data_IF_678573317962
#
_entry.id   IF_678573317962
#
_cell.length_a   1.000
_cell.length_b   1.000
_cell.length_c   1.000
_cell.angle_alpha   90.00
_cell.angle_beta   90.00
_cell.angle_gamma   90.00
#
_symmetry.space_group_name_H-M   'P 1'
#
loop_
_entity.id
_entity.type
_entity.pdbx_description
1 polymer ?
#
# COMPACT_ATOMS: atom_id res chain seq x y z
N UNK A 1 -47.27 -34.58 57.66
CA UNK A 1 -46.71 -34.47 56.63
C UNK A 1 -46.90 -33.00 55.30
N UNK A 2 -46.00 -32.53 55.51
CA UNK A 2 -46.40 -30.82 54.74
C UNK A 2 -45.59 -31.15 53.66
N UNK A 3 -45.63 -31.51 51.99
CA UNK A 3 -44.95 -31.96 50.98
C UNK A 3 -44.57 -30.44 50.42
N UNK A 4 -43.17 -29.37 50.83
CA UNK A 4 -42.70 -27.65 50.25
C UNK A 4 -42.49 -29.04 48.40
N UNK A 5 -42.91 -28.27 47.60
CA UNK A 5 -43.22 -27.89 46.01
C UNK A 5 -41.88 -27.06 45.82
N UNK A 6 -40.37 -27.07 45.87
CA UNK A 6 -39.39 -26.39 45.31
C UNK A 6 -39.56 -25.93 43.53
N UNK A 7 -39.63 -24.81 43.26
CA UNK A 7 -40.41 -24.21 41.93
C UNK A 7 -38.64 -23.52 41.28
N UNK A 8 -37.87 -24.26 40.60
CA UNK A 8 -36.68 -24.02 39.80
C UNK A 8 -37.13 -22.87 38.71
N UNK A 9 -37.25 -21.70 38.64
CA UNK A 9 -36.80 -21.24 37.86
C UNK A 9 -35.89 -20.84 37.00
N UNK A 10 -36.28 -21.50 35.67
CA UNK A 10 -34.93 -21.29 34.72
C UNK A 10 -34.90 -19.57 34.13
N UNK A 11 -33.65 -19.48 34.43
CA UNK A 11 -33.22 -18.30 33.76
C UNK A 11 -33.16 -17.93 32.96
N UNK A 12 -33.88 -18.21 31.71
CA UNK A 12 -33.15 -18.01 30.23
C UNK A 12 -32.37 -16.50 30.36
N UNK A 13 -31.10 -16.65 29.85
CA UNK A 13 -30.27 -15.67 29.47
C UNK A 13 -30.37 -15.71 28.39
N UNK A 14 -30.87 -14.79 27.45
CA UNK A 14 -31.14 -14.65 26.12
C UNK A 14 -29.65 -13.48 26.14
N UNK A 15 -28.67 -14.12 25.58
CA UNK A 15 -27.93 -13.02 24.62
C UNK A 15 -28.02 -12.86 23.08
N UNK A 16 -28.61 -11.46 23.67
CA UNK A 16 -29.08 -10.57 22.02
C UNK A 16 -27.33 -10.73 21.49
N UNK A 17 -27.53 -11.32 20.43
CA UNK A 17 -26.56 -10.91 19.33
C UNK A 17 -26.61 -9.66 19.05
N UNK A 18 -25.92 -8.66 19.02
CA UNK A 18 -26.26 -7.29 18.74
C UNK A 18 -25.49 -7.59 16.70
N UNK A 19 -25.84 -6.96 16.08
CA UNK A 19 -25.60 -6.99 14.42
C UNK A 19 -24.50 -6.43 14.77
N UNK A 20 -23.33 -6.32 13.84
CA UNK A 20 -22.01 -5.61 13.51
C UNK A 20 -22.75 -4.01 13.05
N UNK A 21 -21.97 -3.19 13.60
CA UNK A 21 -22.03 -1.74 13.26
C UNK A 21 -21.97 -1.69 11.27
N UNK A 22 -20.48 -2.56 11.34
CA UNK A 22 -20.34 -2.19 9.55
C UNK A 22 -20.47 -3.96 8.88
N UNK A 23 -20.66 -4.18 7.76
CA UNK A 23 -19.86 -5.17 7.52
C UNK A 23 -18.62 -5.91 7.24
N UNK A 24 -18.51 -7.29 7.88
CA UNK A 24 -17.17 -8.04 7.44
C UNK A 24 -17.35 -8.66 6.63
N UNK A 25 -16.40 -9.22 6.23
CA UNK A 25 -16.04 -9.76 5.06
C UNK A 25 -16.36 -11.72 5.43
N UNK A 26 -17.39 -12.06 4.61
CA UNK A 26 -17.53 -13.53 4.42
C UNK A 26 -17.24 -13.92 3.06
N UNK A 27 -17.08 -15.64 2.88
CA UNK A 27 -16.63 -16.28 1.61
C UNK A 27 -18.43 -16.54 0.97
N UNK A 28 -17.53 -16.10 -0.39
CA UNK A 28 -18.59 -16.39 -1.32
C UNK A 28 -18.32 -17.39 -2.26
N UNK A 29 -18.81 -17.97 -3.11
CA UNK A 29 -18.49 -18.76 -4.52
C UNK A 29 -18.24 -17.59 -5.47
N UNK A 30 -18.07 -17.17 -6.45
CA UNK A 30 -17.66 -16.01 -7.52
C UNK A 30 -18.96 -16.55 -8.62
N UNK A 31 -19.62 -17.63 -8.57
CA UNK A 31 -20.95 -17.92 -9.19
C UNK A 31 -22.17 -17.51 -8.57
N UNK A 32 -22.04 -17.30 -7.24
CA UNK A 32 -22.95 -16.72 -6.52
C UNK A 32 -22.99 -15.34 -6.20
N UNK A 33 -22.07 -14.93 -6.44
CA UNK A 33 -21.48 -13.30 -6.49
C UNK A 33 -21.96 -12.58 -8.21
N UNK A 34 -22.21 -13.35 -9.26
CA UNK A 34 -22.86 -12.71 -10.53
C UNK A 34 -21.23 -13.04 -11.18
N UNK A 35 -20.16 -13.92 -11.04
CA UNK A 35 -19.10 -13.77 -11.91
C UNK A 35 -19.45 -15.03 -12.75
N UNK A 36 -18.56 -14.90 -13.97
CA UNK A 36 -18.87 -15.81 -14.97
C UNK A 36 -17.49 -17.10 -14.93
N UNK A 37 -17.37 -18.32 -14.10
CA UNK A 37 -16.27 -18.96 -14.10
C UNK A 37 -15.81 -19.30 -15.09
N UNK A 38 -15.60 -19.54 -15.93
CA UNK A 38 -14.98 -20.19 -17.38
C UNK A 38 -14.23 -19.02 -17.77
N UNK A 39 -14.74 -17.35 -17.82
CA UNK A 39 -13.82 -16.29 -17.47
C UNK A 39 -12.51 -16.16 -16.44
N UNK A 40 -12.97 -16.54 -15.55
CA UNK A 40 -11.77 -16.50 -14.26
C UNK A 40 -11.05 -17.59 -14.21
N UNK A 41 -11.23 -18.99 -14.74
CA UNK A 41 -10.49 -20.33 -14.67
C UNK A 41 -10.06 -19.75 -16.18
N UNK A 42 -9.89 -19.06 -17.50
CA UNK A 42 -9.51 -18.52 -18.80
C UNK A 42 -8.21 -17.48 -17.73
N UNK A 43 -8.60 -16.62 -17.08
CA UNK A 43 -7.86 -15.53 -16.20
C UNK A 43 -6.61 -16.16 -15.32
N UNK A 44 -7.26 -17.45 -14.96
CA UNK A 44 -5.70 -18.38 -14.34
C UNK A 44 -5.37 -18.77 -14.65
N UNK A 45 -6.00 -19.48 -15.97
CA UNK A 45 -4.65 -20.07 -17.06
C UNK A 45 -3.55 -19.03 -17.79
N UNK A 46 -4.07 -17.83 -18.00
CA UNK A 46 -3.69 -16.77 -18.36
C UNK A 46 -2.56 -16.60 -17.69
N UNK A 47 -2.52 -16.31 -16.13
CA UNK A 47 -1.45 -15.80 -14.91
C UNK A 47 -0.53 -17.26 -14.96
N UNK A 48 -1.00 -18.56 -14.75
CA UNK A 48 -0.19 -19.41 -15.10
C UNK A 48 0.77 -19.75 -15.69
N UNK A 49 0.24 -19.30 -17.55
CA UNK A 49 1.38 -18.83 -18.56
C UNK A 49 2.33 -18.11 -17.86
N UNK A 50 1.82 -17.05 -17.39
CA UNK A 50 2.83 -15.44 -17.66
C UNK A 50 3.63 -16.47 -16.12
N UNK A 51 3.41 -16.68 -15.31
CA UNK A 51 4.33 -17.55 -14.41
C UNK A 51 5.36 -18.73 -14.92
N UNK A 52 5.01 -19.32 -15.81
CA UNK A 52 5.36 -20.45 -16.66
C UNK A 52 7.02 -19.80 -17.51
N UNK A 53 6.26 -18.20 -17.95
CA UNK A 53 7.07 -17.22 -18.55
C UNK A 53 8.13 -16.26 -17.63
N UNK A 54 8.14 -16.41 -16.71
CA UNK A 54 9.02 -15.86 -16.26
C UNK A 54 8.57 -15.26 -14.56
N UNK A 55 7.03 -14.40 -14.39
CA UNK A 55 6.59 -13.49 -13.43
C UNK A 55 6.66 -14.90 -11.78
N UNK A 56 7.37 -13.69 -11.26
CA UNK A 56 7.99 -14.75 -9.95
C UNK A 56 6.80 -15.23 -9.52
N UNK A 57 5.94 -14.22 -8.64
CA UNK A 57 4.81 -14.66 -7.71
C UNK A 57 3.66 -13.80 -7.92
N UNK A 58 2.43 -14.43 -7.54
CA UNK A 58 1.44 -13.52 -7.56
C UNK A 58 0.58 -13.83 -6.81
N UNK A 59 -0.81 -13.17 -5.73
CA UNK A 59 -1.70 -13.45 -5.34
C UNK A 59 -2.43 -12.60 -5.36
N UNK A 60 -4.00 -12.91 -5.81
CA UNK A 60 -4.81 -12.21 -6.22
C UNK A 60 -6.35 -12.51 -5.05
N UNK A 61 -6.98 -11.45 -4.71
CA UNK A 61 -8.06 -12.14 -3.89
C UNK A 61 -9.19 -10.87 -4.53
N UNK A 62 -10.51 -11.00 -4.75
CA UNK A 62 -11.71 -10.39 -4.93
C UNK A 62 -12.28 -10.18 -4.17
N UNK A 63 -13.18 -8.91 -4.04
CA UNK A 63 -14.25 -8.72 -3.21
C UNK A 63 -15.51 -8.22 -4.17
N UNK A 64 -17.08 -9.03 -3.83
CA UNK A 64 -17.73 -8.34 -4.23
C UNK A 64 -18.84 -8.42 -3.17
N UNK A 65 -19.81 -7.42 -3.42
CA UNK A 65 -20.94 -7.11 -2.11
C UNK A 65 -20.81 -7.54 -0.69
N UNK A 66 -19.39 -7.29 0.06
CA UNK A 66 -19.17 -7.43 0.92
C UNK A 66 -18.50 -9.24 1.39
N UNK A 67 -18.55 -9.64 0.32
CA UNK A 67 -17.74 -11.16 0.31
C UNK A 67 -16.37 -11.98 -0.51
N UNK A 68 -15.90 -12.36 0.09
CA UNK A 68 -14.84 -12.23 -0.69
C UNK A 68 -14.93 -13.69 -1.64
N UNK A 69 -14.50 -13.32 -2.96
CA UNK A 69 -15.49 -14.26 -3.98
C UNK A 69 -14.24 -15.51 -4.99
N UNK A 70 -12.91 -14.69 -4.88
CA UNK A 70 -11.80 -15.04 -5.18
C UNK A 70 -10.64 -14.88 -4.42
N UNK A 71 -9.89 -16.12 -3.95
CA UNK A 71 -8.76 -16.07 -3.74
C UNK A 71 -7.89 -16.89 -3.89
N UNK A 72 -6.56 -16.45 -4.80
CA UNK A 72 -5.27 -17.50 -5.10
C UNK A 72 -4.24 -17.40 -5.19
N UNK A 73 -2.92 -17.82 -5.41
CA UNK A 73 -2.07 -17.67 -5.15
C UNK A 73 -1.08 -18.71 -6.56
N UNK A 74 -0.34 -17.76 -7.22
CA UNK A 74 0.63 -18.91 -8.18
C UNK A 74 2.34 -18.50 -7.91
N UNK A 75 3.03 -19.10 -8.54
CA UNK A 75 4.25 -19.15 -8.88
C UNK A 75 5.34 -18.92 -7.21
N UNK A 76 6.26 -18.14 -7.15
CA UNK A 76 7.14 -18.50 -5.86
C UNK A 76 7.02 -17.27 -5.20
N UNK A 77 7.07 -17.12 -3.83
CA UNK A 77 7.74 -16.39 -2.49
C UNK A 77 8.97 -15.74 -2.66
N UNK A 78 10.17 -17.45 -3.15
CA UNK A 78 11.61 -17.03 -3.85
C UNK A 78 11.82 -18.04 -4.63
N UNK A 79 12.07 -17.92 -5.70
CA UNK A 79 12.77 -18.85 -6.86
C UNK A 79 14.05 -18.77 -7.16
N UNK A 80 14.95 -16.98 -6.76
CA UNK A 80 16.33 -17.00 -6.97
C UNK A 80 17.05 -16.92 -5.34
N UNK A 81 18.26 -17.20 -5.95
CA UNK A 81 18.88 -16.48 -4.70
C UNK A 81 20.25 -16.32 -5.07
N UNK A 82 19.99 -14.74 -5.45
CA UNK A 82 21.27 -13.80 -6.05
C UNK A 82 20.38 -14.53 -7.81
N UNK A 83 20.92 -14.65 -8.59
CA UNK A 83 21.10 -14.46 -9.85
C UNK A 83 20.96 -16.12 -10.58
N UNK A 84 20.90 -17.08 -9.12
CA UNK A 84 20.60 -18.73 -9.44
C UNK A 84 19.50 -19.25 -8.72
N UNK A 85 18.86 -19.93 -10.36
CA UNK A 85 17.73 -20.55 -9.64
C UNK A 85 17.67 -21.63 -8.69
N UNK A 86 17.02 -21.15 -7.87
CA UNK A 86 16.62 -22.22 -6.83
C UNK A 86 16.34 -23.93 -7.33
N UNK A 87 16.89 -25.18 -6.57
CA UNK A 87 16.36 -26.17 -6.95
C UNK A 87 15.61 -26.82 -6.08
N UNK A 88 14.96 -26.05 -5.04
CA UNK A 88 13.46 -26.23 -4.46
C UNK A 88 13.07 -24.59 -4.09
N UNK A 89 12.27 -23.90 -5.02
CA UNK A 89 11.79 -22.50 -4.66
C UNK A 89 10.98 -22.63 -3.41
N UNK A 90 10.87 -21.23 -3.09
CA UNK A 90 9.34 -21.37 -1.55
C UNK A 90 8.03 -20.79 -3.04
N UNK A 91 7.37 -22.25 -2.05
CA UNK A 91 5.96 -21.49 -3.15
C UNK A 91 5.61 -20.17 -2.54
N UNK A 92 4.91 -19.05 -3.24
CA UNK A 92 3.93 -18.67 -2.81
C UNK A 92 2.57 -19.04 -2.31
N UNK A 93 2.27 -18.56 -1.08
CA UNK A 93 0.74 -19.35 -0.81
C UNK A 93 -0.25 -18.10 -0.33
N UNK A 94 -1.18 -18.38 -0.07
CA UNK A 94 -2.75 -16.95 0.03
C UNK A 94 -1.82 -16.19 1.55
N UNK A 95 -1.31 -16.63 2.02
CA UNK A 95 -1.03 -16.19 3.23
C UNK A 95 0.42 -15.49 2.73
N UNK A 96 1.39 -15.81 2.34
CA UNK A 96 2.19 -15.19 1.94
C UNK A 96 2.78 -13.28 1.87
N UNK A 97 3.38 -13.25 2.77
CA UNK A 97 3.34 -11.08 2.76
C UNK A 97 4.32 -10.77 1.85
N UNK A 98 4.10 -9.59 1.27
CA UNK A 98 4.68 -8.60 0.29
C UNK A 98 4.97 -7.36 0.77
N UNK A 99 6.61 -6.93 0.10
CA UNK A 99 6.20 -5.87 0.29
C UNK A 99 5.30 -4.78 -0.74
N UNK A 100 4.87 -3.98 -0.08
CA UNK A 100 3.58 -3.07 -0.56
C UNK A 100 4.13 -1.76 -1.12
N UNK A 101 5.33 -1.86 -1.21
CA UNK A 101 6.01 -0.25 -2.14
C UNK A 101 5.27 0.69 -1.52
N UNK A 102 4.91 1.20 -2.58
CA UNK A 102 3.73 2.85 -2.31
C UNK A 102 2.64 2.75 -1.83
N UNK A 103 1.76 1.14 -1.86
CA UNK A 103 0.76 1.27 -1.26
C UNK A 103 0.67 1.43 0.40
N UNK A 104 1.78 1.09 0.88
CA UNK A 104 2.02 1.66 2.14
C UNK A 104 1.53 3.31 2.53
N UNK A 105 1.52 4.30 1.16
CA UNK A 105 1.10 5.49 1.40
C UNK A 105 -0.11 5.55 1.86
N UNK A 106 -0.70 4.55 1.37
CA UNK A 106 -2.38 4.40 1.44
C UNK A 106 -2.66 3.66 2.49
N UNK A 107 -2.47 2.66 2.91
CA UNK A 107 -2.90 1.72 4.13
C UNK A 107 -2.29 1.74 5.71
N UNK A 108 -1.09 2.15 5.63
CA UNK A 108 -0.26 3.13 6.50
C UNK A 108 -0.75 4.19 6.84
N UNK A 109 -0.53 5.46 6.35
CA UNK A 109 -0.22 7.17 6.10
C UNK A 109 -1.83 7.52 5.84
N UNK A 110 -2.37 6.84 5.17
CA UNK A 110 -3.77 7.62 5.10
C UNK A 110 -4.66 7.02 5.71
N UNK A 111 -4.02 6.03 5.92
CA UNK A 111 -5.34 5.44 7.10
C UNK A 111 -4.97 5.88 8.68
N UNK A 112 -4.17 6.11 8.94
CA UNK A 112 -3.25 7.58 9.96
C UNK A 112 -3.83 8.67 9.76
N UNK A 113 -3.77 9.24 8.79
CA UNK A 113 -4.17 10.91 8.58
C UNK A 113 -5.84 10.68 8.73
N UNK A 114 -6.51 9.08 7.67
CA UNK A 114 -8.31 9.92 7.58
C UNK A 114 -8.39 9.68 9.52
N UNK A 115 -7.87 8.61 10.31
CA UNK A 115 -8.48 8.49 11.34
C UNK A 115 -8.07 9.50 12.30
N UNK A 116 -6.63 10.25 12.61
CA UNK A 116 -6.55 11.78 13.28
C UNK A 116 -7.42 13.15 12.27
N UNK A 117 -8.04 12.84 11.27
CA UNK A 117 -8.41 13.78 10.67
C UNK A 117 -10.48 13.61 11.27
N UNK A 118 -10.52 12.43 11.13
CA UNK A 118 -11.72 12.10 11.55
C UNK A 118 -12.21 12.46 13.09
N UNK A 119 -10.89 12.22 13.74
CA UNK A 119 -10.99 12.46 15.23
C UNK A 119 -10.75 14.36 15.58
N UNK A 120 -10.77 15.14 14.74
CA UNK A 120 -10.31 16.56 14.29
C UNK A 120 -8.98 16.89 15.34
N UNK A 121 -8.11 15.65 14.89
CA UNK A 121 -6.51 16.39 15.81
C UNK A 121 -5.43 16.93 14.67
N UNK A 122 -6.03 16.56 13.24
CA UNK A 122 -5.21 17.20 12.30
C UNK A 122 -6.65 17.51 11.27
N UNK A 123 -6.14 18.56 10.07
CA UNK A 123 -6.36 19.30 9.22
C UNK A 123 -6.03 19.68 7.63
N UNK A 124 -6.49 18.63 6.54
CA UNK A 124 -5.65 18.87 5.61
C UNK A 124 -5.17 21.16 5.17
N UNK A 125 -6.12 21.81 5.74
CA UNK A 125 -5.45 23.36 5.49
C UNK A 125 -4.28 23.48 6.51
N UNK A 126 -3.69 22.69 7.67
CA UNK A 126 -2.78 22.54 9.03
C UNK A 126 -1.72 23.30 8.12
N UNK A 127 -0.61 23.96 8.37
CA UNK A 127 0.62 24.38 8.24
C UNK A 127 1.43 22.85 8.69
N UNK A 128 2.63 22.33 7.13
CA UNK A 128 3.24 21.67 7.58
C UNK A 128 4.36 22.29 9.27
N UNK A 129 4.75 23.35 8.94
CA UNK A 129 5.11 23.90 10.22
C UNK A 129 4.81 23.89 11.74
N UNK A 130 3.48 23.77 11.97
CA UNK A 130 2.70 23.52 12.70
C UNK A 130 3.07 21.94 13.66
N UNK A 131 3.51 20.90 12.95
CA UNK A 131 4.18 19.58 13.06
C UNK A 131 5.22 19.54 13.11
N UNK A 132 6.43 19.89 11.99
CA UNK A 132 7.61 19.83 11.70
C UNK A 132 8.24 21.28 12.46
N UNK A 133 9.24 21.20 12.98
CA UNK A 133 9.61 22.19 14.24
C UNK A 133 11.00 22.27 12.75
N UNK A 134 10.91 23.69 12.79
CA UNK A 134 12.01 24.17 11.83
C UNK A 134 11.76 24.39 9.96
N UNK A 135 10.38 23.49 9.91
CA UNK A 135 10.46 23.68 8.17
C UNK A 135 9.58 25.05 8.12
N UNK A 136 10.78 25.68 7.48
CA UNK A 136 10.76 26.78 6.48
C UNK A 136 11.64 26.85 5.28
N UNK A 137 11.57 28.17 4.49
CA UNK A 137 12.25 28.57 3.47
C UNK A 137 13.81 28.96 4.32
N UNK A 138 14.71 28.25 3.29
CA UNK A 138 15.91 28.93 3.82
C UNK A 138 16.52 30.18 2.76
N UNK A 139 16.88 31.17 3.10
CA UNK A 139 17.24 32.60 2.86
C UNK A 139 18.40 32.18 0.98
N UNK A 140 18.75 31.28 1.14
CA UNK A 140 19.57 30.85 -0.17
C UNK A 140 18.33 29.78 -0.95
N UNK A 141 17.60 29.56 -0.57
CA UNK A 141 15.92 28.78 -1.58
C UNK A 141 15.53 29.38 -2.93
N UNK A 142 16.00 28.95 -4.16
CA UNK A 142 15.69 29.81 -5.10
C UNK A 142 14.38 29.52 -5.74
N UNK A 143 13.30 28.73 -4.82
CA UNK A 143 11.52 28.35 -4.91
C UNK A 143 11.50 28.79 -3.67
N UNK A 144 10.65 29.72 -3.21
CA UNK A 144 10.10 30.07 -1.97
C UNK A 144 8.25 29.63 -1.35
N UNK A 145 8.34 28.68 -0.58
CA UNK A 145 7.10 28.30 -0.31
C UNK A 145 6.73 27.43 0.95
N UNK A 146 7.99 27.23 1.47
CA UNK A 146 7.73 26.15 2.26
C UNK A 146 7.20 26.64 3.82
N UNK A 147 7.04 27.92 4.26
CA UNK A 147 6.57 28.39 5.51
C UNK A 147 5.35 28.52 5.04
N UNK A 148 4.21 28.22 3.86
CA UNK A 148 3.05 27.80 3.97
C UNK A 148 2.80 26.81 3.15
N UNK A 149 3.28 25.89 3.10
CA UNK A 149 2.86 24.46 2.58
C UNK A 149 2.07 24.19 4.06
N UNK A 150 1.44 23.41 3.48
CA UNK A 150 -0.18 22.60 3.73
C UNK A 150 0.10 21.13 4.27
N UNK A 151 -0.73 20.29 4.65
CA UNK A 151 -0.71 18.99 4.77
C UNK A 151 -2.05 18.52 3.14
N UNK A 152 -2.94 19.21 2.94
CA UNK A 152 -3.65 19.15 0.88
C UNK A 152 -2.46 19.13 0.25
N UNK A 153 -1.49 20.14 0.45
CA UNK A 153 -0.52 19.80 -0.68
C UNK A 153 0.23 18.73 -0.91
N UNK A 154 1.20 18.55 0.41
CA UNK A 154 1.26 17.08 -0.06
C UNK A 154 0.39 15.54 -0.38
N UNK A 155 -0.67 16.23 0.37
CA UNK A 155 -1.56 14.88 -0.53
C UNK A 155 -1.61 14.74 -1.61
N UNK A 156 -1.72 16.28 -2.20
CA UNK A 156 -2.07 16.06 -3.78
C UNK A 156 -0.64 16.03 -4.82
N UNK A 157 0.08 15.77 -4.38
CA UNK A 157 1.45 15.89 -4.77
C UNK A 157 1.76 16.87 -5.72
N UNK A 158 1.71 18.19 -4.60
CA UNK A 158 1.46 19.74 -5.29
C UNK A 158 2.53 20.22 -4.47
N UNK A 159 3.76 19.87 -3.09
CA UNK A 159 4.11 20.70 -2.46
C UNK A 159 5.64 21.27 -2.97
N UNK A 160 5.77 20.91 -4.53
CA UNK A 160 7.22 21.05 -5.28
C UNK A 160 8.51 20.55 -4.83
N UNK A 161 8.45 19.53 -3.95
CA UNK A 161 9.32 18.72 -3.56
C UNK A 161 9.77 17.68 -4.94
N UNK A 162 10.97 17.18 -5.12
CA UNK A 162 11.85 15.97 -6.15
C UNK A 162 10.62 15.06 -5.80
N UNK A 163 10.68 14.28 -6.84
CA UNK A 163 9.87 12.80 -7.43
C UNK A 163 10.61 11.98 -6.07
N UNK A 164 12.20 11.75 -6.36
CA UNK A 164 12.67 10.58 -5.44
C UNK A 164 14.04 10.98 -5.31
N UNK A 165 14.32 12.04 -4.20
CA UNK A 165 15.84 12.14 -3.60
C UNK A 165 16.36 11.09 -3.35
N UNK A 166 17.59 10.49 -3.59
CA UNK A 166 18.38 9.76 -3.44
C UNK A 166 19.45 10.01 -1.95
N UNK A 167 18.76 10.33 -1.37
CA UNK A 167 19.33 10.43 0.37
C UNK A 167 20.35 9.58 1.09
N UNK A 168 20.04 8.11 0.61
CA UNK A 168 21.30 6.92 1.24
C UNK A 168 22.37 7.14 0.42
N UNK A 169 22.54 7.46 -0.76
CA UNK A 169 23.59 7.51 -1.75
C UNK A 169 24.28 8.77 -2.24
N UNK A 170 25.56 8.58 -0.89
CA UNK A 170 26.55 10.08 -1.00
C UNK A 170 26.92 10.70 -2.14
N UNK A 171 27.09 9.85 -3.20
CA UNK A 171 27.75 10.77 -4.87
C UNK A 171 26.46 10.98 -5.37
N UNK A 172 24.92 11.07 -5.32
CA UNK A 172 23.76 11.59 -5.57
C UNK A 172 23.21 12.30 -4.95
N UNK A 173 23.41 12.46 -3.58
CA UNK A 173 22.52 13.13 -2.55
C UNK A 173 23.44 14.55 -1.98
N UNK A 174 25.11 14.28 -2.14
CA UNK A 174 25.98 15.40 -1.88
C UNK A 174 25.75 15.90 -0.43
N UNK A 175 25.37 17.05 -0.73
CA UNK A 175 25.31 17.29 1.29
C UNK A 175 23.47 17.38 2.09
N UNK A 176 22.75 16.59 0.61
CA UNK A 176 21.16 15.98 1.81
C UNK A 176 21.72 14.76 2.11
N UNK A 177 22.65 13.70 2.20
CA UNK A 177 23.12 12.05 2.38
C UNK A 177 22.53 12.42 3.41
N UNK A 178 21.79 11.07 3.99
CA UNK A 178 21.52 10.82 4.68
C UNK A 178 21.35 9.27 5.11
N UNK A 179 21.62 8.59 6.33
CA UNK A 179 21.24 7.08 6.61
C UNK A 179 20.81 6.93 7.86
N UNK A 180 20.36 7.69 8.51
CA UNK A 180 19.34 8.05 9.68
C UNK A 180 18.25 8.43 9.98
N UNK A 181 16.98 7.91 10.08
CA UNK A 181 15.57 8.96 10.65
C UNK A 181 15.84 9.46 10.97
N UNK A 182 16.11 10.17 11.73
CA UNK A 182 16.41 12.11 12.47
C UNK A 182 17.09 12.86 12.05
N UNK A 183 18.33 12.51 11.03
CA UNK A 183 19.18 13.44 10.01
C UNK A 183 18.13 13.34 8.72
N UNK A 184 17.45 12.17 8.32
CA UNK A 184 16.96 12.48 7.05
C UNK A 184 15.65 13.36 6.48
N UNK A 185 15.00 13.64 8.50
CA UNK A 185 14.18 14.21 8.53
C UNK A 185 14.64 15.78 8.33
N UNK A 186 16.15 16.49 8.76
CA UNK A 186 16.70 17.55 8.33
C UNK A 186 17.33 17.98 7.10
N UNK A 187 17.45 16.55 6.44
CA UNK A 187 18.19 16.65 4.85
C UNK A 187 16.25 16.83 3.77
N UNK A 188 14.95 16.38 4.22
CA UNK A 188 13.87 16.90 3.92
C UNK A 188 13.72 18.11 4.22
N UNK A 189 13.97 18.66 5.16
CA UNK A 189 13.62 20.21 5.91
C UNK A 189 14.52 20.97 5.00
N UNK A 190 15.91 20.54 5.05
CA UNK A 190 16.63 21.17 3.53
C UNK A 190 16.54 21.22 1.74
N UNK A 191 15.67 20.12 1.26
CA UNK A 191 15.09 19.69 0.71
C UNK A 191 14.76 20.79 -0.66
N UNK A 192 15.77 21.89 -1.42
CA UNK A 192 14.94 22.32 -2.29
C UNK A 192 13.84 21.97 -3.41
N UNK A 193 12.99 22.85 -3.49
CA UNK A 193 11.51 22.92 -3.85
C UNK A 193 12.24 22.78 -5.23
N UNK A 194 11.21 22.21 -6.51
CA UNK A 194 11.86 22.70 -7.89
C UNK A 194 10.59 22.58 -8.69
N UNK A 195 9.64 23.55 -8.04
CA UNK A 195 8.48 24.07 -8.90
C UNK A 195 7.65 24.73 -7.67
N UNK A 196 7.19 25.71 -7.92
CA UNK A 196 6.24 26.55 -6.93
C UNK A 196 5.11 25.91 -6.72
N UNK A 197 4.96 25.69 -5.04
CA UNK A 197 3.76 25.08 -5.17
C UNK A 197 2.72 25.44 -5.20
N UNK A 198 1.82 23.95 -5.77
CA UNK A 198 0.47 24.22 -6.36
C UNK A 198 0.54 24.69 -7.61
N UNK A 199 1.51 24.86 -8.64
CA UNK A 199 1.81 24.79 -9.66
C UNK A 199 1.94 23.69 -10.92
N UNK A 200 1.77 22.42 -9.99
CA UNK A 200 2.51 21.24 -10.76
C UNK A 200 1.75 20.35 -9.64
N UNK A 201 1.42 19.17 -10.81
CA UNK A 201 1.53 17.70 -9.40
C UNK A 201 2.42 16.51 -10.11
N UNK A 202 2.81 16.45 -9.30
CA UNK A 202 4.68 15.56 -8.99
C UNK A 202 4.73 14.63 -7.91
N UNK A 203 4.27 13.54 -8.28
CA UNK A 203 4.22 12.14 -7.61
C UNK A 203 5.78 12.12 -6.55
N UNK A 204 5.46 12.52 -5.26
CA UNK A 204 6.74 12.11 -4.95
C UNK A 204 6.93 11.35 -3.22
N UNK A 205 7.85 10.61 -3.68
CA UNK A 205 7.85 9.87 -2.20
C UNK A 205 8.55 11.05 -0.63
N UNK A 206 8.92 12.17 -1.28
CA UNK A 206 9.10 12.79 -0.09
C UNK A 206 7.89 13.51 0.69
N UNK A 207 6.72 13.63 -0.10
CA UNK A 207 5.18 14.37 0.50
C UNK A 207 5.06 13.26 1.39
N UNK A 208 4.88 11.90 0.96
CA UNK A 208 4.72 10.41 2.01
C UNK A 208 5.57 10.22 2.87
N UNK A 209 6.93 10.70 3.34
CA UNK A 209 7.77 10.48 4.13
C UNK A 209 7.45 11.84 5.18
N UNK A 210 7.27 13.00 4.82
CA UNK A 210 6.71 14.07 5.43
C UNK A 210 5.07 13.90 6.29
N UNK A 211 4.26 13.37 5.57
CA UNK A 211 2.92 12.89 6.09
C UNK A 211 3.54 11.79 7.18
N UNK A 212 4.41 10.74 7.24
CA UNK A 212 4.94 9.68 8.05
C UNK A 212 5.20 10.60 9.19
N UNK A 213 6.05 11.24 8.96
CA UNK A 213 6.85 12.26 10.39
C UNK A 213 5.45 13.28 10.86
N UNK A 214 4.75 13.49 10.43
CA UNK A 214 3.49 14.34 10.81
C UNK A 214 2.83 13.63 11.80
N UNK A 215 2.71 12.44 11.16
CA UNK A 215 1.71 11.35 11.88
C UNK A 215 2.15 10.87 13.48
N UNK A 216 3.76 10.65 13.41
CA UNK A 216 4.52 10.75 14.49
C UNK A 216 4.78 11.71 15.11
N UNK A 217 4.82 13.13 14.98
CA UNK A 217 4.42 14.19 15.56
C UNK A 217 3.14 14.49 16.38
N UNK A 218 2.24 14.05 15.66
CA UNK A 218 0.83 14.29 16.64
C UNK A 218 0.33 13.27 17.53
N UNK A 219 1.03 12.36 17.24
CA UNK A 219 0.72 10.95 17.89
C UNK A 219 1.53 10.74 19.05
N UNK A 220 2.86 11.39 18.86
CA UNK A 220 3.43 10.49 20.02
C UNK A 220 4.67 9.63 19.67
N UNK A 221 4.00 8.88 18.62
CA UNK A 221 4.61 7.46 18.61
C UNK A 221 5.40 7.38 17.15
N UNK A 222 5.91 6.09 16.69
CA UNK A 222 6.26 6.04 15.84
C UNK A 222 5.57 5.71 14.66
N UNK A 223 5.24 5.69 13.91
CA UNK A 223 4.64 5.57 12.50
C UNK A 223 4.01 3.49 12.56
N UNK A 224 4.66 3.03 12.75
CA UNK A 224 4.79 1.13 12.57
C UNK A 224 3.91 0.90 13.94
N UNK A 225 4.16 1.49 15.15
CA UNK A 225 3.22 1.67 16.30
C UNK A 225 1.89 2.08 16.07
N UNK A 226 1.65 3.13 15.52
CA UNK A 226 0.44 3.78 16.18
C UNK A 226 -0.16 3.12 14.96
N UNK A 227 0.13 2.69 13.99
CA UNK A 227 -0.68 2.01 12.71
C UNK A 227 -1.09 0.71 13.32
N UNK A 228 -0.22 0.24 13.83
CA UNK A 228 -0.21 -1.12 14.25
C UNK A 228 -1.38 -1.04 15.30
N UNK A 229 -1.13 -0.49 16.59
CA UNK A 229 -2.54 -0.33 17.94
C UNK A 229 -3.66 0.36 17.76
N UNK A 230 -3.44 1.22 16.90
CA UNK A 230 -4.67 1.99 16.19
C UNK A 230 -5.40 1.60 15.36
N UNK A 231 -4.90 0.59 14.46
CA UNK A 231 -5.62 0.11 12.89
C UNK A 231 -5.48 -1.18 12.85
N UNK A 232 -4.48 -1.75 12.89
CA UNK A 232 -4.89 -2.85 12.40
C UNK A 232 -5.00 -4.05 13.50
N UNK A 233 -4.23 -3.72 15.05
CA UNK A 233 -4.62 -4.65 15.84
C UNK A 233 -6.54 -4.78 15.92
N UNK A 234 -7.16 -3.52 16.27
CA UNK A 234 -8.61 -3.59 16.91
C UNK A 234 -9.44 -3.80 15.41
N UNK A 235 -8.63 -4.34 14.21
CA UNK A 235 -9.33 -4.54 13.21
C UNK A 235 -8.82 -6.50 13.06
N UNK A 236 -8.23 -6.79 14.23
CA UNK A 236 -7.66 -8.37 13.74
C UNK A 236 -7.09 -8.90 13.01
N UNK A 237 -6.31 -7.78 12.10
CA UNK A 237 -5.13 -7.86 11.16
C UNK A 237 -3.26 -8.50 11.99
N UNK A 238 -3.03 -9.51 11.29
CA UNK A 238 -1.77 -10.05 11.89
C UNK A 238 -1.02 -10.12 11.03
N UNK A 239 -0.97 -9.90 9.72
CA UNK A 239 -0.05 -9.82 8.68
C UNK A 239 0.25 -8.81 8.52
N UNK A 240 -0.43 -7.83 8.83
CA UNK A 240 0.29 -6.11 8.35
C UNK A 240 0.95 -5.72 9.12
N UNK A 241 2.28 -5.45 8.43
CA UNK A 241 3.70 -5.10 9.14
C UNK A 241 5.06 -4.07 8.65
N UNK A 242 5.32 -3.39 9.05
CA UNK A 242 6.89 -2.75 9.00
C UNK A 242 7.66 -3.83 9.52
N UNK A 243 8.83 -3.90 9.12
CA UNK A 243 10.04 -4.31 10.00
C UNK A 243 9.72 -6.56 10.28
N UNK A 244 8.82 -7.24 8.79
CA UNK A 244 8.30 -8.10 9.36
C UNK A 244 9.44 -9.31 10.14
N UNK A 245 10.55 -9.27 9.85
CA UNK A 245 11.55 -10.02 10.26
C UNK A 245 11.78 -9.68 11.82
N UNK A 246 11.54 -8.47 12.37
CA UNK A 246 11.78 -8.21 13.68
C UNK A 246 10.71 -8.48 14.55
N UNK A 247 9.68 -8.32 14.18
CA UNK A 247 8.08 -8.57 14.22
C UNK A 247 7.95 -10.22 14.26
N UNK A 248 8.42 -11.21 14.14
CA UNK A 248 8.31 -12.47 14.47
C UNK A 248 8.09 -13.61 13.21
N UNK A 249 8.12 -12.65 11.78
CA UNK A 249 8.44 -13.24 10.68
C UNK A 249 9.05 -14.09 10.20
N UNK A 250 9.63 -15.19 9.41
CA UNK A 250 9.87 -16.21 9.08
C UNK A 250 10.52 -15.21 7.71
N UNK A 251 11.33 -15.75 7.13
CA UNK A 251 11.97 -15.02 5.67
C UNK A 251 11.09 -16.13 4.91
N UNK A 252 10.75 -17.31 5.23
CA UNK A 252 9.63 -18.32 4.34
C UNK A 252 8.22 -17.95 4.13
N UNK A 253 7.67 -16.87 5.11
CA UNK A 253 6.47 -16.69 5.04
C UNK A 253 6.23 -15.42 4.05
N UNK A 254 7.61 -14.90 3.62
CA UNK A 254 7.67 -13.27 3.01
C UNK A 254 8.03 -13.60 1.70
N UNK A 255 7.85 -12.88 0.54
CA UNK A 255 8.00 -12.46 -1.23
C UNK A 255 9.58 -12.31 -0.84
N UNK A 256 10.58 -12.55 -1.62
CA UNK A 256 11.50 -12.27 -1.82
C UNK A 256 11.06 -11.10 -3.35
N UNK A 257 12.17 -10.32 -2.72
CA UNK A 257 11.99 -9.07 -4.08
C UNK A 257 13.68 -8.78 -4.86
N UNK A 258 14.27 -8.15 -5.05
CA UNK A 258 15.29 -7.68 -6.17
C UNK A 258 16.19 -9.06 -5.90
N UNK A 259 16.78 -9.39 -7.10
CA UNK A 259 17.73 -10.45 -6.58
C UNK A 259 19.36 -10.51 -5.92
N UNK A 260 19.86 -9.00 -6.48
CA UNK A 260 21.10 -8.45 -6.04
C UNK A 260 21.25 -7.33 -5.60
N UNK A 261 20.43 -7.40 -4.39
CA UNK A 261 19.79 -6.58 -3.20
C UNK A 261 19.27 -5.08 -4.25
N UNK A 262 19.55 -3.92 -4.08
CA UNK A 262 19.37 -2.53 -4.61
C UNK A 262 20.42 -2.30 -5.99
N UNK A 263 21.05 -3.67 -6.55
CA UNK A 263 22.02 -3.03 -7.30
C UNK A 263 21.63 -3.07 -8.85
N UNK A 264 20.46 -3.40 -9.20
CA UNK A 264 19.90 -3.15 -10.21
C UNK A 264 20.70 -4.15 -11.06
N UNK A 265 21.38 -5.51 -11.00
CA UNK A 265 22.47 -6.81 -11.56
C UNK A 265 23.65 -5.92 -11.33
N UNK A 266 24.23 -4.92 -10.30
CA UNK A 266 25.43 -4.33 -10.80
C UNK A 266 25.36 -3.17 -11.28
N UNK A 267 24.58 -2.67 -11.68
CA UNK A 267 24.26 -0.94 -12.06
C UNK A 267 24.37 0.27 -11.21
N UNK A 268 24.20 -0.27 -9.77
CA UNK A 268 24.15 0.92 -9.10
C UNK A 268 24.80 0.59 -7.61
N UNK A 269 26.00 1.20 -7.31
CA UNK A 269 26.54 1.36 -6.21
C UNK A 269 26.57 2.26 -5.07
N UNK A 270 26.68 2.39 -3.83
CA UNK A 270 27.72 3.04 -3.35
C UNK A 270 28.09 1.96 -1.86
N UNK A 271 28.86 2.29 -0.99
CA UNK A 271 29.77 1.84 0.19
C UNK A 271 29.36 0.45 0.56
N UNK A 272 27.62 0.64 1.07
CA UNK A 272 26.94 0.06 1.80
C UNK A 272 25.54 -0.27 1.12
N UNK A 273 25.63 -0.57 0.30
CA UNK A 273 24.13 -1.28 -1.02
C UNK A 273 24.16 -2.29 -0.29
N UNK A 274 22.64 -2.97 -0.35
CA UNK A 274 22.72 -4.55 -0.20
C UNK A 274 23.25 -5.45 -1.41
N UNK A 275 23.54 -6.32 -1.78
CA UNK A 275 23.79 -7.31 -2.93
C UNK A 275 23.18 -8.72 -2.86
N UNK A 276 22.88 -8.97 -1.73
CA UNK A 276 22.32 -10.37 -1.19
C UNK A 276 20.62 -10.11 -1.72
N UNK A 277 20.01 -11.18 -2.57
CA UNK A 277 18.57 -11.12 -2.20
C UNK A 277 17.65 -10.53 -1.20
N UNK A 278 16.93 -9.71 -1.80
CA UNK A 278 16.25 -9.30 -1.11
C UNK A 278 14.73 -10.23 -0.69
N UNK A 279 14.51 -10.21 1.01
CA UNK A 279 13.64 -11.87 1.47
C UNK A 279 13.48 -10.99 2.79
N UNK A 280 12.31 -10.69 2.75
CA UNK A 280 11.89 -10.09 4.26
C UNK A 280 12.37 -8.19 4.71
N UNK A 281 13.11 -7.95 3.94
CA UNK A 281 13.58 -6.26 4.34
C UNK A 281 12.68 -5.84 3.01
N UNK A 282 12.51 -4.08 3.27
CA UNK A 282 11.53 -3.39 2.57
C UNK A 282 12.91 -3.18 1.13
N UNK A 283 11.95 -3.41 0.31
CA UNK A 283 13.18 -3.36 -1.31
C UNK A 283 13.50 -1.20 -0.96
N UNK A 284 12.84 -0.72 -1.23
CA UNK A 284 12.39 0.61 -0.76
C UNK A 284 13.97 1.30 -0.48
N UNK A 285 15.14 1.71 -0.94
CA UNK A 285 15.98 2.16 -0.95
C UNK A 285 16.06 3.22 0.41
N UNK A 286 15.25 4.01 0.16
CA UNK A 286 14.95 5.07 1.21
C UNK A 286 14.53 4.55 2.65
N UNK A 287 13.82 3.96 2.44
CA UNK A 287 12.76 3.44 3.42
C UNK A 287 13.74 2.44 4.32
N UNK A 288 15.03 1.61 3.77
CA UNK A 288 15.26 0.71 4.69
C UNK A 288 17.00 1.52 5.02
N UNK A 289 17.79 2.21 4.09
CA UNK A 289 18.69 2.94 4.61
C UNK A 289 18.75 4.37 5.76
N UNK A 290 17.55 5.02 5.11
CA UNK A 290 17.33 6.11 5.36
C UNK A 290 16.38 6.73 6.76
N UNK A 291 15.19 5.51 6.36
CA UNK A 291 14.13 5.99 7.44
C UNK A 291 14.12 4.18 8.55
N UNK A 292 15.09 3.46 8.40
CA UNK A 292 15.08 2.26 9.33
C UNK A 292 13.78 1.26 9.19
N UNK A 293 13.73 1.39 7.76
CA UNK A 293 12.34 0.28 7.76
C UNK A 293 10.81 1.02 7.80
N UNK A 294 10.58 2.13 8.62
CA UNK A 294 9.67 2.55 8.84
C UNK A 294 9.25 3.99 8.11
N UNK A 295 8.25 4.05 6.86
CA UNK A 295 8.59 5.36 6.43
C UNK A 295 7.09 5.73 5.71
N UNK A 296 6.78 6.52 5.78
CA UNK A 296 4.99 7.34 5.34
C UNK A 296 5.05 6.46 3.92
N UNK A 297 6.21 6.55 3.23
CA UNK A 297 6.58 6.12 1.43
C UNK A 297 6.34 4.99 1.04
N UNK A 298 6.74 3.78 2.07
CA UNK A 298 6.99 2.44 1.57
C UNK A 298 7.51 1.47 2.66
N UNK A 299 7.81 0.74 3.31
CA UNK A 299 7.98 -0.24 4.03
C UNK A 299 6.89 -1.00 4.94
N UNK A 300 5.79 -1.09 4.22
CA UNK A 300 4.45 -1.95 4.95
C UNK A 300 4.75 -3.08 3.90
N UNK A 301 4.40 -4.73 4.81
CA UNK A 301 4.21 -5.60 4.47
C UNK A 301 2.68 -6.10 4.70
N UNK A 302 2.44 -6.75 3.92
CA UNK A 302 0.81 -7.27 4.08
C UNK A 302 0.59 -8.65 2.94
N UNK A 303 -0.99 -9.33 3.47
CA UNK A 303 -1.19 -9.94 2.52
C UNK A 303 -2.49 -9.76 2.00
N UNK A 304 -3.14 -10.63 1.46
CA UNK A 304 -4.25 -10.07 0.58
C UNK A 304 -6.07 -10.28 1.27
N UNK A 305 -5.72 -11.31 2.67
CA UNK A 305 -6.37 -11.21 3.36
C UNK A 305 -6.54 -9.81 4.23
N UNK A 306 -5.53 -9.33 4.83
CA UNK A 306 -5.46 -8.14 5.40
C UNK A 306 -5.55 -7.26 4.85
N UNK A 307 -5.31 -6.70 3.47
CA UNK A 307 -5.46 -5.82 2.51
C UNK A 307 -6.75 -6.01 2.20
N UNK A 308 -7.97 -7.13 2.48
CA UNK A 308 -8.83 -6.97 2.18
C UNK A 308 -9.87 -6.31 2.70
N UNK A 309 -9.69 -6.53 4.40
CA UNK A 309 -10.20 -6.21 5.45
C UNK A 309 -10.29 -4.66 5.53
N UNK A 310 -9.20 -3.80 5.19
CA UNK A 310 -8.82 -2.25 4.66
C UNK A 310 -9.31 -2.07 3.68
N UNK A 311 -9.83 -2.74 2.59
CA UNK A 311 -10.22 -2.08 1.39
C UNK A 311 -11.88 -2.05 1.86
N UNK A 312 -12.28 -3.55 2.62
CA UNK A 312 -13.52 -3.40 3.09
C UNK A 312 -13.86 -2.12 3.91
N UNK A 313 -12.96 -1.79 4.97
CA UNK A 313 -13.08 -0.66 5.59
C UNK A 313 -13.67 1.06 4.80
N UNK A 314 -12.82 0.76 3.37
CA UNK A 314 -13.31 1.95 2.65
C UNK A 314 -14.55 1.83 1.99
N UNK A 315 -14.94 0.84 1.78
CA UNK A 315 -15.76 0.12 1.26
C UNK A 315 -17.42 0.60 1.94
N UNK A 316 -16.84 0.65 3.09
CA UNK A 316 -17.69 0.83 4.90
C UNK A 316 -18.00 2.29 4.78
N UNK A 317 -17.39 3.35 4.15
CA UNK A 317 -17.55 4.49 5.23
C UNK A 317 -16.71 4.51 6.36
N UNK A 318 -15.61 3.46 6.65
CA UNK A 318 -14.28 3.70 7.50
C UNK A 318 -14.81 3.16 8.75
N UNK A 319 -15.39 1.77 8.89
CA UNK A 319 -14.98 1.01 9.32
C UNK A 319 -15.45 -0.44 9.13
N UNK A 320 -15.93 -1.36 10.17
CA UNK A 320 -15.29 -3.17 10.05
C UNK A 320 -15.49 -3.16 10.99
N UNK A 321 -17.19 -4.54 10.83
CA UNK A 321 -17.35 -5.29 12.56
C UNK A 321 -17.90 -4.02 13.18
N UNK A 322 -17.51 -4.29 14.67
CA UNK A 322 -17.78 -3.24 15.73
C UNK A 322 -16.95 -1.83 15.68
N UNK A 323 -16.17 -1.86 14.92
CA UNK A 323 -14.81 -0.96 15.05
C UNK A 323 -14.55 0.14 13.68
N UNK A 324 -15.50 1.45 14.72
CA UNK A 324 -15.12 2.61 13.74
C UNK A 324 -13.66 3.26 13.44
N UNK A 325 -12.93 3.55 12.36
CA UNK A 325 -11.49 3.84 12.19
C UNK A 325 -11.87 5.29 11.53
N UNK A 326 -12.76 5.67 10.99
CA UNK A 326 -12.47 7.04 10.68
C UNK A 326 -14.28 7.39 9.92
N UNK A 327 -15.26 8.61 10.10
CA UNK A 327 -16.21 8.68 9.59
C UNK A 327 -16.03 8.42 8.05
N UNK A 328 -17.57 8.47 7.48
CA UNK A 328 -18.10 8.71 6.28
C UNK A 328 -17.18 9.74 5.55
N UNK A 329 -17.22 11.27 5.79
CA UNK A 329 -17.46 12.52 5.42
C UNK A 329 -15.59 12.26 5.01
N UNK A 330 -15.03 11.69 5.97
CA UNK A 330 -13.58 11.73 5.53
C UNK A 330 -12.99 11.06 4.38
N UNK A 331 -13.82 9.71 4.41
CA UNK A 331 -13.43 8.62 2.79
C UNK A 331 -13.78 9.55 2.20
N UNK A 332 -15.40 10.08 1.91
CA UNK A 332 -15.20 10.78 0.57
C UNK A 332 -14.51 11.88 0.60
N UNK A 333 -14.04 12.53 0.82
CA UNK A 333 -12.85 14.18 1.30
C UNK A 333 -11.72 13.28 0.58
N UNK A 334 -11.60 12.11 0.84
CA UNK A 334 -10.02 11.54 0.55
C UNK A 334 -10.09 10.87 -0.87
N UNK A 335 -11.22 10.09 -1.01
CA UNK A 335 -11.30 9.46 -1.88
C UNK A 335 -11.88 10.40 -3.70
N UNK A 336 -12.50 11.60 -3.58
CA UNK A 336 -13.23 12.23 -3.95
C UNK A 336 -12.28 12.78 -5.39
N UNK A 337 -12.38 12.97 -6.45
CA UNK A 337 -11.46 13.69 -7.40
C UNK A 337 -10.97 15.28 -7.27
N UNK A 338 -10.12 15.55 -6.78
CA UNK A 338 -9.47 16.75 -7.31
C UNK A 338 -10.25 17.51 -8.38
N UNK A 339 -9.99 18.95 -8.41
CA UNK A 339 -10.80 19.75 -9.72
C UNK A 339 -9.93 19.70 -10.55
N UNK A 340 -8.21 20.13 -10.10
CA UNK A 340 -6.85 20.04 -10.74
C UNK A 340 -6.31 18.91 -11.56
N UNK A 341 -6.62 17.48 -11.14
CA UNK A 341 -6.23 16.47 -11.19
C UNK A 341 -7.10 15.54 -11.20
N UNK A 342 -8.06 14.94 -12.34
CA UNK A 342 -9.03 14.27 -11.86
C UNK A 342 -8.56 12.68 -11.79
N UNK A 343 -7.36 12.27 -11.86
CA UNK A 343 -6.60 11.14 -11.53
C UNK A 343 -6.25 11.06 -9.70
N UNK A 344 -6.55 11.90 -9.42
CA UNK A 344 -6.03 12.03 -7.55
C UNK A 344 -7.18 12.54 -6.52
N UNK A 345 -7.66 11.81 -5.27
CA UNK A 345 -7.96 12.38 -4.61
C UNK A 345 -6.88 13.02 -3.77
N UNK A 346 -7.04 12.96 -2.03
CA UNK A 346 -5.85 13.26 -1.22
C UNK A 346 -4.95 11.55 -1.19
N UNK A 347 -4.42 11.69 -1.94
CA UNK A 347 -3.25 10.82 -2.28
C UNK A 347 -3.34 9.75 -3.12
N UNK A 348 -4.92 8.72 -2.78
CA UNK A 348 -5.52 7.97 -3.60
C UNK A 348 -5.45 8.33 -4.94
N UNK A 349 -5.33 7.36 -5.76
CA UNK A 349 -5.05 7.35 -7.36
C UNK A 349 -6.39 7.07 -7.28
N UNK A 350 -7.24 8.23 -8.42
CA UNK A 350 -8.54 7.75 -8.77
C UNK A 350 -8.82 7.59 -10.18
N UNK A 351 -9.90 7.07 -10.99
CA UNK A 351 -10.04 6.16 -12.41
C UNK A 351 -10.81 7.24 -13.11
N UNK A 352 -10.43 8.90 -12.76
CA UNK A 352 -10.91 9.99 -13.13
C UNK A 352 -11.01 10.62 -14.74
N UNK A 353 -9.52 9.89 -15.23
CA UNK A 353 -9.87 9.46 -17.10
C UNK A 353 -8.84 8.82 -17.24
N UNK A 354 -8.85 8.13 -18.97
CA UNK A 354 -8.43 7.14 -19.53
C UNK A 354 -6.89 7.32 -19.34
N UNK A 355 -5.95 7.94 -18.93
CA UNK A 355 -4.41 8.10 -18.35
C UNK A 355 -4.61 6.83 -17.06
N UNK A 356 -5.66 6.94 -16.52
CA UNK A 356 -5.58 5.71 -15.31
C UNK A 356 -5.84 4.49 -15.88
N UNK A 357 -6.18 4.15 -17.45
CA UNK A 357 -6.31 2.55 -17.89
C UNK A 357 -5.41 1.52 -17.34
N UNK A 358 -4.01 2.18 -17.89
CA UNK A 358 -2.76 1.10 -17.24
C UNK A 358 -3.05 0.96 -15.89
N UNK A 359 -3.56 1.25 -14.80
CA UNK A 359 -3.74 0.96 -13.30
C UNK A 359 -5.31 0.32 -13.26
N UNK A 360 -5.95 0.59 -13.48
CA UNK A 360 -7.66 0.36 -13.05
C UNK A 360 -8.14 -0.38 -14.46
N UNK A 361 -7.80 -0.28 -16.03
CA UNK A 361 -8.45 -1.33 -16.45
C UNK A 361 -9.38 -0.25 -17.25
N UNK A 362 -9.85 -0.60 -18.40
CA UNK A 362 -10.86 -0.10 -19.09
C UNK A 362 -12.41 0.17 -18.52
N UNK A 363 -12.93 -1.10 -17.52
CA UNK A 363 -14.00 -1.73 -17.38
C UNK A 363 -14.68 -0.40 -16.06
N UNK A 364 -13.53 -0.64 -15.33
CA UNK A 364 -13.65 -0.24 -13.89
C UNK A 364 -14.59 1.13 -13.94
N UNK A 365 -15.45 1.75 -12.77
CA UNK A 365 -15.89 2.71 -12.73
C UNK A 365 -15.33 3.53 -12.67
N UNK A 366 -15.07 5.14 -13.10
CA UNK A 366 -14.80 6.50 -13.00
C UNK A 366 -14.19 6.73 -11.73
N UNK A 367 -15.65 6.48 -10.41
CA UNK A 367 -14.94 6.55 -8.97
C UNK A 367 -14.23 5.59 -8.54
N UNK A 368 -13.63 4.49 -9.44
CA UNK A 368 -13.12 3.53 -8.34
C UNK A 368 -11.63 4.73 -8.37
N UNK A 369 -11.19 4.14 -6.99
CA UNK A 369 -10.05 4.26 -6.39
C UNK A 369 -9.09 3.15 -5.82
N UNK A 370 -8.06 3.54 -5.27
CA UNK A 370 -6.53 2.72 -5.06
C UNK A 370 -5.50 2.93 -5.09
N UNK A 371 -4.24 2.75 -5.50
CA UNK A 371 -3.01 2.61 -5.57
C UNK A 371 -2.19 1.75 -5.78
N UNK A 372 -0.98 1.76 -6.60
CA UNK A 372 0.25 1.02 -7.28
C UNK A 372 1.30 0.64 -6.30
N UNK A 373 1.70 -0.36 -6.53
CA UNK A 373 3.22 -0.26 -5.51
C UNK A 373 4.74 -0.89 -6.45
N UNK A 374 5.70 -0.33 -6.71
CA UNK A 374 6.83 -0.76 -7.23
C UNK A 374 6.87 -1.97 -7.52
N UNK A 375 7.24 -3.06 -5.91
CA UNK A 375 6.78 -4.31 -6.44
C UNK A 375 5.94 -5.02 -6.69
N UNK A 376 4.93 -4.41 -7.72
CA UNK A 376 4.07 -5.55 -8.49
C UNK A 376 2.53 -5.15 -7.80
N UNK A 377 2.39 -4.14 -7.00
CA UNK A 377 1.31 -4.58 -6.30
C UNK A 377 0.23 -3.22 -6.55
N UNK A 378 -1.02 -3.81 -6.63
CA UNK A 378 -2.39 -3.05 -7.02
C UNK A 378 -3.52 -2.88 -5.93
N UNK A 379 -4.09 -2.18 -6.02
CA UNK A 379 -5.44 -1.89 -5.08
C UNK A 379 -6.42 -1.32 -6.18
N UNK A 380 -7.64 -1.55 -6.12
CA UNK A 380 -8.23 -0.80 -6.34
C UNK A 380 -9.83 -1.36 -5.42
N UNK A 381 -10.79 -0.05 -5.74
CA UNK A 381 -11.86 -0.36 -4.53
C UNK A 381 -12.98 0.37 -5.46
N UNK A 382 -13.77 -0.15 -5.76
CA UNK A 382 -14.67 0.23 -6.95
C UNK A 382 -16.32 0.51 -6.15
N UNK A 383 -16.67 1.67 -5.43
CA UNK A 383 -18.27 1.62 -4.57
C UNK A 383 -19.14 1.80 -5.41
N UNK A 384 -19.16 2.22 -6.94
CA UNK A 384 -20.17 1.91 -7.57
C UNK A 384 -20.61 0.39 -7.72
N UNK A 385 -19.92 -0.37 -8.08
CA UNK A 385 -19.75 -1.63 -8.35
C UNK A 385 -19.89 -2.58 -7.10
N UNK A 386 -19.01 -1.98 -5.80
CA UNK A 386 -19.80 -2.73 -4.76
C UNK A 386 -18.80 -3.88 -4.53
N UNK A 387 -17.23 -3.49 -5.25
CA UNK A 387 -15.88 -4.49 -5.57
C UNK A 387 -14.78 -3.88 -5.22
N UNK A 388 -13.71 -4.43 -5.00
CA UNK A 388 -12.62 -4.62 -4.47
C UNK A 388 -11.49 -5.39 -5.37
N UNK A 389 -10.25 -5.23 -5.52
CA UNK A 389 -9.22 -6.16 -5.88
C UNK A 389 -8.01 -6.09 -5.27
N UNK A 390 -7.62 -7.01 -4.84
CA UNK A 390 -5.95 -6.54 -4.44
C UNK A 390 -4.81 -7.54 -5.39
N UNK A 391 -3.62 -7.30 -5.82
CA UNK A 391 -3.14 -8.19 -6.78
C UNK A 391 -1.65 -7.89 -6.21
N UNK A 392 -0.85 -9.05 -5.24
CA UNK A 392 0.03 -8.78 -4.59
C UNK A 392 1.00 -9.52 -5.43
N UNK A 393 2.56 -8.97 -5.89
CA UNK A 393 3.31 -9.69 -6.71
C UNK A 393 4.67 -9.09 -6.02
N UNK A 394 6.03 -9.84 -6.49
CA UNK A 394 7.05 -9.62 -6.12
C UNK A 394 7.81 -9.54 -7.67
N UNK A 395 7.17 -8.68 -8.38
CA UNK A 395 7.77 -8.45 -9.86
C UNK A 395 9.35 -8.26 -10.17
N UNK A 396 9.66 -7.39 -8.79
CA UNK A 396 11.47 -7.42 -8.89
C UNK A 396 12.21 -8.98 -8.71
N UNK A 397 11.88 -9.67 -8.67
CA UNK A 397 12.42 -10.75 -8.22
C UNK A 397 12.50 -11.67 -9.68
N UNK A 398 13.12 -11.17 -10.12
CA UNK A 398 13.33 -10.97 -11.75
C UNK A 398 14.49 -10.66 -12.31
N UNK A 399 15.54 -11.20 -13.20
CA UNK A 399 16.54 -10.45 -13.84
C UNK A 399 16.41 -9.17 -14.46
N UNK A 400 17.07 -8.53 -14.17
CA UNK A 400 16.68 -7.06 -14.98
C UNK A 400 16.85 -6.99 -16.69
N UNK A 401 16.19 -7.05 -17.38
CA UNK A 401 16.11 -7.14 -18.68
C UNK A 401 17.53 -6.95 -19.59
N UNK A 402 17.83 -5.32 -19.54
CA UNK A 402 18.90 -4.76 -20.13
C UNK A 402 19.51 -3.45 -19.03
N UNK A 403 20.48 -3.74 -17.80
CA UNK A 403 20.61 -3.27 -16.86
C UNK A 403 21.32 -2.26 -17.45
N UNK A 404 22.06 -1.75 -18.64
CA UNK A 404 22.96 -0.87 -19.30
C UNK A 404 21.68 -0.21 -19.35
N UNK A 405 20.42 -0.38 -20.13
CA UNK A 405 19.53 0.65 -20.79
C UNK A 405 18.78 1.10 -19.93
N UNK A 406 18.37 0.34 -19.40
CA UNK A 406 17.31 0.40 -18.05
C UNK A 406 17.12 -0.55 -16.77
N UNK A 407 17.72 -0.04 -15.95
CA UNK A 407 18.14 -0.33 -14.59
C UNK A 407 16.67 -0.71 -14.21
N UNK A 408 15.94 -0.12 -13.92
CA UNK A 408 14.59 -0.60 -13.70
C UNK A 408 13.44 -1.05 -14.33
N UNK A 409 13.92 -2.17 -15.70
CA UNK A 409 12.97 -2.71 -16.40
C UNK A 409 13.76 -3.73 -16.32
N UNK A 410 13.07 -4.77 -15.29
CA UNK A 410 12.90 -6.60 -15.23
C UNK A 410 12.38 -7.05 -16.16
N UNK A 411 12.73 -8.41 -16.23
CA UNK A 411 12.46 -9.44 -17.53
C UNK A 411 10.82 -10.00 -17.15
N UNK A 412 10.45 -9.83 -15.95
CA UNK A 412 8.73 -9.86 -15.26
C UNK A 412 8.27 -8.92 -15.60
N UNK A 413 8.55 -7.60 -15.95
CA UNK A 413 8.15 -5.91 -16.26
C UNK A 413 7.52 -6.14 -17.73
N UNK A 414 8.09 -7.10 -18.38
CA UNK A 414 7.87 -7.24 -19.81
C UNK A 414 6.44 -7.76 -20.28
N UNK A 415 5.82 -8.95 -19.25
CA UNK A 415 4.80 -9.67 -19.38
C UNK A 415 3.53 -8.32 -18.91
N UNK A 416 2.70 -9.03 -19.64
CA UNK A 416 0.76 -8.74 -19.83
C UNK A 416 0.63 -8.25 -18.63
N UNK A 417 0.90 -9.27 -17.34
CA UNK A 417 0.63 -8.83 -16.09
C UNK A 417 1.35 -7.97 -14.74
N UNK A 418 2.70 -7.44 -15.57
CA UNK A 418 3.08 -6.17 -14.90
C UNK A 418 2.43 -5.16 -15.24
N UNK A 419 1.53 -4.86 -16.35
CA UNK A 419 0.56 -3.95 -16.91
C UNK A 419 -0.98 -3.99 -15.63
N UNK A 420 -0.86 -3.08 -14.73
CA UNK A 420 -2.24 -3.64 -13.48
C UNK A 420 -3.42 -3.80 -14.33
N UNK A 421 -3.55 -2.86 -14.77
CA UNK A 421 -4.97 -2.66 -15.63
C UNK A 421 -5.41 -4.13 -16.21
N UNK A 422 -4.60 -4.85 -17.10
CA UNK A 422 -4.82 -5.78 -17.77
C UNK A 422 -5.34 -7.32 -16.48
N UNK A 423 -4.95 -7.61 -15.38
CA UNK A 423 -5.92 -7.99 -14.53
C UNK A 423 -7.03 -7.54 -14.13
N UNK A 424 -6.63 -6.31 -13.89
CA UNK A 424 -7.98 -5.59 -13.79
C UNK A 424 -9.72 -6.18 -14.96
N UNK A 425 -9.17 -5.56 -15.80
CA UNK A 425 -10.26 -5.83 -16.87
C UNK A 425 -10.15 -7.42 -17.00
N UNK A 426 -9.47 -8.56 -16.52
CA UNK A 426 -9.96 -9.65 -16.50
C UNK A 426 -11.10 -10.09 -15.59
N UNK A 427 -10.91 -9.50 -14.64
CA UNK A 427 -11.92 -9.59 -13.20
C UNK A 427 -13.06 -8.67 -13.91
N UNK A 428 -13.37 -7.62 -14.40
CA UNK A 428 -14.27 -7.11 -14.69
C UNK A 428 -15.06 -7.61 -15.91
N UNK A 429 -14.27 -8.49 -17.14
CA UNK A 429 -14.71 -9.01 -18.21
C UNK A 429 -15.70 -10.30 -17.51
N UNK A 430 -15.45 -10.82 -15.96
CA UNK A 430 -15.83 -11.93 -15.69
C UNK A 430 -17.04 -11.57 -15.04
N UNK A 431 -17.78 -10.33 -14.96
CA UNK A 431 -18.94 -10.21 -13.91
C UNK A 431 -19.59 -10.22 -15.57
N UNK A 432 -20.84 -10.86 -14.81
CA UNK A 432 -22.26 -11.34 -15.66
C UNK A 432 -23.01 -10.17 -15.98
N UNK A 433 -23.30 -9.59 -17.47
CA UNK A 433 -24.39 -8.21 -16.96
C UNK A 433 -26.04 -8.88 -16.98
#
# INVERSE_FOLDING_TARGET
>A
MKRTMLYLSLLAVSCSVSAAKYPVLTESSPEKAGFNVERLNQMDRWISQQVDDGYPGVNLLIIKDNQIVYRKAWGAAKKYDGSVLMAQPVKATTDTLYDLASNTKMYATNFALQKLMSEGKLHPDDRIAKFIPGFADSPNDAIKGKNTLRISDLLHHSGGFPADPQYPNKAVAGALYSQDKGQTLEMIKRTPLEYQPGSKHIYSDVDYMLLGFIVESVTGQPLDRYVEESIYRPLGLTHTVFNPLLKGFKPQQIAATELNGNTRDGVIHFPNIRTSTLWGQVHDEKAFYSMGGVSGHAGLFSNTGDIAVLMQTMLNGGGYGDVQLFNAETVKMFTTSSKEDATFGLGWRVNGNATMTTTFGTLASPQTYGHTGWTGTVTVIDPVNHMAIVMLSNKPHSPVADPQKNPNMFVSGQLPIATYGWVVDQVYAALKQ
#
